data_IF_131209655647
#
_entry.id   IF_131209655647
#
_cell.length_a   1.000
_cell.length_b   1.000
_cell.length_c   1.000
_cell.angle_alpha   90.00
_cell.angle_beta   90.00
_cell.angle_gamma   90.00
#
_symmetry.space_group_name_H-M   'P 1'
#
loop_
_entity.id
_entity.type
_entity.pdbx_description
1 polymer ?
#
# COMPACT_ATOMS: atom_id res chain seq x y z
N UNK A 1 2.45 10.30 0.38
CA UNK A 1 2.41 8.39 1.43
C UNK A 1 3.41 7.95 0.68
N UNK A 2 5.04 7.33 1.46
CA UNK A 2 5.97 7.09 0.67
C UNK A 2 5.84 5.20 1.12
N UNK A 3 6.41 4.43 0.60
CA UNK A 3 6.39 2.89 0.89
C UNK A 3 6.54 2.76 2.16
N UNK A 4 7.18 3.47 3.24
CA UNK A 4 7.70 2.85 4.43
C UNK A 4 6.32 3.73 5.06
N UNK A 5 5.28 4.44 4.88
CA UNK A 5 4.30 4.97 5.95
C UNK A 5 3.26 3.91 5.42
N UNK A 6 2.79 3.37 4.21
CA UNK A 6 2.17 2.25 3.68
C UNK A 6 2.03 0.95 4.50
N UNK A 7 3.27 0.40 4.36
CA UNK A 7 3.32 -0.62 5.46
C UNK A 7 3.30 -0.68 6.73
N UNK A 8 3.80 0.36 7.43
CA UNK A 8 2.98 0.55 8.60
C UNK A 8 1.62 0.60 8.91
N UNK A 9 1.04 0.79 8.27
CA UNK A 9 -0.54 1.21 7.97
C UNK A 9 -1.45 -0.31 7.65
N UNK A 10 -0.60 -0.92 7.14
CA UNK A 10 -0.59 -2.54 6.36
C UNK A 10 -0.77 -3.61 7.75
N UNK A 11 -0.53 -3.00 9.11
CA UNK A 11 -0.26 -3.70 9.93
C UNK A 11 1.05 -3.96 10.13
N UNK A 12 2.81 -3.23 9.67
CA UNK A 12 3.74 -3.31 9.86
C UNK A 12 4.61 -4.38 8.88
N UNK A 13 3.86 -5.07 7.52
CA UNK A 13 4.19 -5.90 6.86
C UNK A 13 5.56 -5.92 6.36
N UNK A 14 6.27 -7.01 5.90
CA UNK A 14 7.57 -6.69 4.98
C UNK A 14 7.91 -5.83 3.93
N UNK A 15 8.81 -4.93 3.68
CA UNK A 15 9.52 -4.38 2.71
C UNK A 15 9.06 -5.36 1.34
N UNK A 16 9.16 -6.48 1.36
CA UNK A 16 8.73 -7.37 0.51
C UNK A 16 7.07 -7.09 -0.19
N UNK A 17 6.87 -7.21 1.32
CA UNK A 17 5.06 -7.55 0.80
C UNK A 17 4.50 -6.31 0.54
N UNK A 18 5.31 -5.24 1.51
CA UNK A 18 4.46 -3.95 0.64
C UNK A 18 4.71 -4.14 -0.99
N UNK A 19 5.95 -3.83 -1.50
CA UNK A 19 6.70 -3.87 -3.22
C UNK A 19 5.29 -4.61 -3.71
N UNK A 20 5.45 -5.73 -3.22
CA UNK A 20 3.78 -6.66 -3.92
C UNK A 20 2.63 -6.00 -3.93
N UNK A 21 2.12 -5.52 -2.72
CA UNK A 21 1.02 -4.99 -2.76
C UNK A 21 0.70 -3.97 -3.63
N UNK A 22 1.73 -3.07 -3.68
CA UNK A 22 2.06 -1.23 -4.61
C UNK A 22 2.41 -1.63 -5.68
N UNK A 23 2.69 -3.32 -6.26
CA UNK A 23 2.63 -3.36 -7.86
C UNK A 23 1.67 -3.99 -7.92
N UNK A 24 0.37 -4.00 -7.29
CA UNK A 24 -0.54 -4.90 -8.34
C UNK A 24 -1.33 -3.70 -9.24
N UNK A 25 -2.12 -4.28 -10.09
CA UNK A 25 -3.19 -3.57 -10.99
C UNK A 25 -4.10 -2.58 -10.15
N UNK A 26 -4.71 -3.16 -9.22
CA UNK A 26 -5.71 -2.55 -8.36
C UNK A 26 -5.48 -1.13 -7.61
N UNK A 27 -3.80 -1.48 -6.82
CA UNK A 27 -3.33 -0.52 -6.10
C UNK A 27 -2.90 1.21 -6.47
N UNK A 28 -3.46 2.06 -6.14
CA UNK A 28 -3.05 3.30 -6.68
C UNK A 28 -1.91 3.32 -7.07
N UNK A 29 -2.15 4.48 -8.38
CA UNK A 29 -0.56 4.62 -9.01
C UNK A 29 -0.08 5.83 -8.00
N UNK A 30 1.06 5.95 -8.03
CA UNK A 30 1.66 6.91 -7.58
C UNK A 30 1.82 8.12 -8.33
N UNK A 31 2.04 9.05 -7.61
CA UNK A 31 1.54 10.60 -7.97
C UNK A 31 3.18 11.32 -8.45
N UNK A 32 3.90 10.38 -7.74
CA UNK A 32 5.13 10.42 -8.10
C UNK A 32 6.54 9.66 -7.99
N UNK A 33 7.85 9.26 -9.08
CA UNK A 33 8.80 8.64 -9.05
C UNK A 33 10.08 9.35 -8.58
N UNK A 34 10.31 9.29 -7.36
CA UNK A 34 11.63 10.29 -6.85
C UNK A 34 12.81 9.06 -6.60
N UNK A 35 14.09 9.69 -6.91
CA UNK A 35 15.45 8.93 -6.72
C UNK A 35 14.98 8.62 -5.25
N UNK A 36 14.55 8.73 -4.46
CA UNK A 36 14.30 7.73 -3.16
C UNK A 36 13.17 6.94 -2.90
N UNK A 37 12.21 6.62 -3.97
CA UNK A 37 11.02 5.78 -3.82
C UNK A 37 9.96 6.58 -4.28
N UNK A 38 8.85 6.30 -4.79
CA UNK A 38 7.15 6.15 -5.45
C UNK A 38 6.83 6.85 -4.12
N UNK A 39 5.92 7.99 -4.74
CA UNK A 39 5.01 8.79 -3.35
C UNK A 39 3.38 8.13 -4.38
N UNK A 40 2.73 8.26 -2.89
CA UNK A 40 1.12 7.70 -3.76
C UNK A 40 0.44 9.24 -2.76
N UNK A 41 -0.60 9.14 -3.40
CA UNK A 41 -1.73 9.89 -2.70
C UNK A 41 -2.21 9.43 -1.42
N UNK A 42 -2.60 10.18 -0.18
CA UNK A 42 -2.97 9.84 0.63
C UNK A 42 -4.46 9.21 1.04
N UNK A 43 -5.09 9.82 0.27
CA UNK A 43 -6.73 9.52 0.11
C UNK A 43 -6.40 8.12 -0.82
N UNK A 44 -5.90 8.00 -1.99
CA UNK A 44 -6.51 7.10 -2.60
C UNK A 44 -5.78 5.46 -2.06
N UNK A 45 -4.79 5.86 -1.29
CA UNK A 45 -4.48 4.48 -0.68
C UNK A 45 -5.23 4.52 0.91
N UNK A 46 -5.83 5.54 1.20
CA UNK A 46 -6.69 4.91 2.28
C UNK A 46 -8.16 4.25 1.54
N UNK A 47 -8.63 5.16 0.41
CA UNK A 47 -9.58 4.55 0.26
C UNK A 47 -9.75 3.20 -0.49
N UNK A 48 -8.29 3.12 -0.92
CA UNK A 48 -7.91 1.28 -1.27
C UNK A 48 -7.94 0.37 -0.08
N UNK A 49 -7.49 0.72 1.01
CA UNK A 49 -7.34 0.37 2.03
C UNK A 49 -8.74 -0.05 2.96
N UNK A 50 -9.85 0.92 2.82
CA UNK A 50 -11.48 1.02 2.91
C UNK A 50 -11.40 -0.78 2.60
N UNK A 51 -11.66 -0.55 1.47
CA UNK A 51 -11.89 -2.01 0.35
C UNK A 51 -11.52 -3.14 0.55
N UNK A 52 -9.98 -3.24 0.30
CA UNK A 52 -9.38 -4.58 1.02
C UNK A 52 -9.19 -4.66 2.30
N UNK A 53 -9.01 -4.13 3.39
CA UNK A 53 -9.03 -4.62 4.51
C UNK A 53 -10.03 -5.94 4.58
N UNK A 54 -11.22 -5.52 4.75
CA UNK A 54 -12.08 -6.65 4.90
C UNK A 54 -11.86 -8.00 4.43
N UNK A 55 -11.02 -8.11 2.95
CA UNK A 55 -10.82 -9.07 2.66
C UNK A 55 -9.32 -10.17 3.20
N UNK A 56 -8.56 -9.04 3.26
CA UNK A 56 -6.87 -9.10 4.10
C UNK A 56 -6.88 -10.41 5.21
N UNK A 57 -7.73 -9.72 6.29
CA UNK A 57 -7.93 -10.08 7.77
C UNK A 57 -8.93 -11.70 7.57
N UNK A 58 -9.35 -11.94 6.28
CA UNK A 58 -9.64 -13.48 5.77
C UNK A 58 -8.47 -14.45 5.45
N UNK A 59 -7.44 -13.79 5.10
CA UNK A 59 -6.78 -14.94 4.46
C UNK A 59 -5.29 -14.97 5.29
N UNK A 60 -5.00 -14.46 6.36
CA UNK A 60 -3.99 -15.07 7.58
C UNK A 60 -4.19 -15.82 8.55
N UNK A 61 -5.79 -16.35 8.42
CA UNK A 61 -6.12 -17.84 9.31
C UNK A 61 -5.48 -19.29 9.10
#
# INVERSE_FOLDING_TARGET
MGAHEIRERLGGVSRQRAYQITSRADFPAPVADLAQGKVWSTDDVEAWMKVHRKEQDDTEG
#
